data_IF_141893180874
#
_entry.id   IF_141893180874
#
_cell.length_a   1.000
_cell.length_b   1.000
_cell.length_c   1.000
_cell.angle_alpha   90.00
_cell.angle_beta   90.00
_cell.angle_gamma   90.00
#
_symmetry.space_group_name_H-M   'P 1'
#
loop_
_entity.id
_entity.type
_entity.pdbx_description
1 polymer ?
#
# COMPACT_ATOMS: atom_id res chain seq x y z
N UNK A 1 17.05 10.12 32.09
CA UNK A 1 16.98 11.01 32.87
C UNK A 1 17.40 12.27 32.29
N UNK A 2 18.51 12.91 31.12
CA UNK A 2 17.82 13.50 30.54
C UNK A 2 17.06 14.44 29.67
N UNK A 3 16.30 13.37 28.68
CA UNK A 3 15.48 13.54 28.30
C UNK A 3 14.28 13.59 28.80
N UNK A 4 13.62 12.70 29.89
CA UNK A 4 12.72 13.11 30.80
C UNK A 4 12.54 14.56 31.28
N UNK A 5 14.28 14.79 31.88
CA UNK A 5 14.25 16.60 32.45
C UNK A 5 13.69 17.51 31.60
N UNK A 6 13.76 17.16 30.04
CA UNK A 6 13.88 18.26 28.99
C UNK A 6 12.27 18.56 28.78
N UNK A 7 11.49 17.03 28.71
CA UNK A 7 9.87 17.14 28.26
C UNK A 7 9.03 17.13 29.57
N UNK A 8 9.65 16.77 30.66
CA UNK A 8 9.00 16.79 32.44
C UNK A 8 8.01 18.17 32.08
N UNK A 9 8.36 19.09 32.07
CA UNK A 9 7.41 20.54 31.78
C UNK A 9 6.39 20.34 31.08
N UNK A 10 5.96 19.57 29.70
CA UNK A 10 5.13 19.78 28.95
C UNK A 10 4.23 18.36 29.00
N UNK A 11 2.99 18.67 28.55
CA UNK A 11 1.98 18.21 28.51
C UNK A 11 2.13 17.54 27.15
N UNK A 12 2.35 15.76 27.08
CA UNK A 12 2.46 15.33 25.34
C UNK A 12 0.99 15.10 25.16
N UNK A 13 0.22 15.10 26.19
CA UNK A 13 -1.58 14.94 25.63
C UNK A 13 -2.12 16.43 24.92
N UNK A 14 -1.16 17.62 24.92
CA UNK A 14 -1.62 18.90 24.71
C UNK A 14 -1.29 18.79 23.46
N UNK A 15 0.13 18.25 22.67
CA UNK A 15 1.01 18.53 21.72
C UNK A 15 0.14 17.45 20.79
N UNK A 16 0.46 18.49 19.81
CA UNK A 16 -0.08 18.44 18.22
C UNK A 16 0.15 16.53 18.07
N UNK A 17 -0.98 15.87 18.25
CA UNK A 17 -0.60 14.39 18.04
C UNK A 17 0.27 14.09 16.72
N UNK A 18 0.46 14.66 15.67
CA UNK A 18 1.28 14.17 14.15
C UNK A 18 2.59 14.65 14.91
N UNK A 19 3.26 15.80 15.68
CA UNK A 19 4.12 16.22 16.04
C UNK A 19 4.88 14.44 16.93
N UNK A 20 3.77 13.91 17.75
CA UNK A 20 4.31 13.07 18.65
C UNK A 20 4.60 11.79 17.73
N UNK A 21 3.34 11.65 16.85
CA UNK A 21 3.90 10.85 15.74
C UNK A 21 5.11 10.58 14.95
N UNK A 22 5.66 11.49 14.62
CA UNK A 22 6.39 11.81 13.78
C UNK A 22 7.60 11.54 14.66
N UNK A 23 8.07 11.72 15.95
CA UNK A 23 8.74 11.92 16.55
C UNK A 23 8.66 10.44 16.72
N UNK A 24 8.07 9.62 17.28
CA UNK A 24 7.75 8.27 17.27
C UNK A 24 8.78 7.38 16.37
N UNK A 25 7.95 7.90 15.00
CA UNK A 25 8.46 7.13 13.70
C UNK A 25 10.47 7.42 13.80
N UNK A 26 10.54 8.42 14.22
CA UNK A 26 12.23 8.58 13.72
C UNK A 26 12.62 8.15 14.87
N UNK A 27 12.55 7.81 16.26
CA UNK A 27 12.90 7.19 17.33
C UNK A 27 12.53 5.37 16.96
N UNK A 28 11.96 5.03 16.22
CA UNK A 28 11.35 3.65 15.90
C UNK A 28 12.66 3.20 14.51
N UNK A 29 12.71 4.47 14.07
CA UNK A 29 13.53 4.20 12.76
C UNK A 29 14.96 3.77 13.30
N UNK A 30 15.54 4.51 14.14
CA UNK A 30 16.80 4.58 14.81
C UNK A 30 16.85 2.59 15.15
N UNK A 31 16.15 2.43 16.28
CA UNK A 31 16.45 1.60 17.06
C UNK A 31 16.51 -0.19 15.91
N UNK A 32 15.39 -0.05 14.73
CA UNK A 32 15.29 -0.80 14.41
C UNK A 32 16.36 -0.70 12.85
N UNK A 33 17.57 -0.58 12.85
CA UNK A 33 18.45 -0.49 12.20
C UNK A 33 19.11 -1.88 11.95
N UNK A 34 18.84 -3.03 12.28
CA UNK A 34 19.63 -4.46 12.72
C UNK A 34 18.71 -5.70 12.19
N UNK A 35 17.35 -5.57 12.04
CA UNK A 35 16.74 -6.66 12.42
C UNK A 35 15.61 -7.11 10.68
N UNK A 36 16.15 -8.11 10.25
CA UNK A 36 15.69 -9.24 9.10
C UNK A 36 14.37 -8.11 8.11
N UNK A 37 15.05 -7.62 7.43
CA UNK A 37 14.25 -7.26 6.13
C UNK A 37 12.79 -6.56 6.51
N UNK A 38 12.87 -6.17 7.74
CA UNK A 38 11.35 -5.19 7.96
C UNK A 38 11.50 -4.02 7.30
N UNK A 39 10.96 -3.07 6.60
CA UNK A 39 11.20 -2.37 5.94
C UNK A 39 10.04 -1.57 6.30
N UNK A 40 10.11 0.10 6.75
CA UNK A 40 9.07 0.98 7.05
C UNK A 40 8.39 1.43 5.50
N UNK A 41 7.02 1.43 5.16
CA UNK A 41 6.54 1.66 4.21
C UNK A 41 6.80 3.63 4.33
N UNK A 42 7.77 4.44 3.57
CA UNK A 42 7.07 5.89 3.50
C UNK A 42 6.01 6.58 3.99
N UNK A 43 6.03 7.32 4.35
CA UNK A 43 4.91 8.09 4.88
C UNK A 43 4.14 8.80 3.90
N UNK A 44 4.63 9.29 2.78
CA UNK A 44 3.75 9.82 1.50
C UNK A 44 3.34 8.56 0.36
N UNK A 45 3.82 7.80 0.54
CA UNK A 45 3.41 5.70 -0.31
C UNK A 45 2.06 5.47 0.69
N UNK A 46 2.20 5.28 1.69
CA UNK A 46 1.14 5.25 2.45
C UNK A 46 -0.19 6.08 2.42
N UNK A 47 0.04 7.21 2.64
CA UNK A 47 -1.28 8.89 2.16
C UNK A 47 -1.64 7.99 1.15
N UNK A 48 -0.57 7.92 0.14
CA UNK A 48 -1.13 7.86 -1.59
C UNK A 48 -1.95 6.82 -1.46
N UNK A 49 -1.71 5.51 -1.42
CA UNK A 49 -2.72 4.40 -0.95
C UNK A 49 -3.92 4.61 0.20
N UNK A 50 -3.81 4.99 1.01
CA UNK A 50 -4.82 5.64 1.53
C UNK A 50 -5.66 6.20 1.12
N UNK A 51 -5.31 7.39 0.04
CA UNK A 51 -6.16 8.46 -0.83
C UNK A 51 -6.98 7.80 -1.82
N UNK A 52 -6.04 6.39 -2.35
CA UNK A 52 -6.69 5.69 -3.25
C UNK A 52 -7.79 4.83 -2.86
N UNK A 53 -7.82 4.10 -1.89
CA UNK A 53 -8.94 3.50 -1.45
C UNK A 53 -9.85 4.45 -0.59
N UNK A 54 -9.54 5.87 -0.10
CA UNK A 54 -10.47 6.51 0.37
C UNK A 54 -11.87 5.70 1.39
N UNK A 55 -11.19 5.36 2.80
CA UNK A 55 -11.75 4.64 3.42
C UNK A 55 -12.99 6.01 4.27
N UNK A 56 -13.61 5.00 4.36
CA UNK A 56 -14.88 5.82 5.21
C UNK A 56 -15.28 5.27 6.93
N UNK A 57 -16.41 6.23 7.67
CA UNK A 57 -16.53 5.70 8.96
C UNK A 57 -17.49 4.44 8.81
N UNK A 58 -18.06 3.44 7.59
CA UNK A 58 -18.17 2.32 7.89
C UNK A 58 -17.70 1.32 7.56
N UNK A 59 -16.22 1.62 7.12
CA UNK A 59 -15.55 0.58 6.63
C UNK A 59 -14.56 0.20 8.33
N UNK A 60 -13.99 -1.20 7.95
CA UNK A 60 -13.70 -2.61 8.67
C UNK A 60 -12.44 -2.39 8.04
N UNK A 61 -11.04 -1.84 8.88
CA UNK A 61 -9.88 -2.47 8.38
C UNK A 61 -8.87 -2.92 9.01
N UNK A 62 -8.45 -4.06 7.67
CA UNK A 62 -7.06 -4.08 8.98
C UNK A 62 -5.72 -4.27 7.89
N UNK A 63 -4.43 -4.59 8.42
CA UNK A 63 -3.13 -5.01 7.84
C UNK A 63 -2.92 -5.86 8.24
N UNK A 64 -2.79 -7.39 8.18
CA UNK A 64 -2.22 -8.49 8.53
C UNK A 64 -0.54 -8.57 8.48
N UNK A 65 0.09 -7.34 8.02
CA UNK A 65 1.82 -7.35 8.40
C UNK A 65 1.69 -5.98 8.54
N UNK A 66 1.14 -5.20 9.73
CA UNK A 66 1.19 -4.16 10.10
C UNK A 66 2.16 -3.13 10.34
N UNK A 67 3.49 -3.58 11.25
CA UNK A 67 4.49 -3.46 11.16
C UNK A 67 4.25 -2.36 12.37
N UNK A 68 5.03 -1.54 12.32
CA UNK A 68 4.76 -0.03 13.22
C UNK A 68 2.90 0.61 12.76
N UNK A 69 2.13 -0.15 12.17
CA UNK A 69 0.76 0.23 11.93
C UNK A 69 0.45 1.72 11.84
N UNK A 70 1.43 2.10 10.54
CA UNK A 70 1.89 2.88 9.71
C UNK A 70 0.34 3.30 8.83
N UNK A 71 -0.22 1.94 7.87
CA UNK A 71 -0.83 1.71 7.16
C UNK A 71 -2.70 2.11 8.27
N UNK A 72 -2.47 1.73 9.04
CA UNK A 72 -3.93 1.95 10.25
C UNK A 72 -3.93 3.28 10.52
N UNK A 73 -2.67 3.94 11.12
CA UNK A 73 -2.80 5.39 11.92
C UNK A 73 -3.35 6.50 10.52
N UNK A 74 -2.55 5.67 9.27
CA UNK A 74 -2.77 7.35 8.15
C UNK A 74 -4.77 6.77 8.02
N UNK A 75 -5.00 5.55 7.91
CA UNK A 75 -6.26 5.44 7.74
C UNK A 75 -7.43 5.97 8.77
N UNK A 76 -6.89 5.83 10.03
CA UNK A 76 -7.68 6.60 10.72
C UNK A 76 -7.91 7.73 11.18
N UNK A 77 -6.81 8.54 10.95
CA UNK A 77 -6.64 10.12 10.40
C UNK A 77 -7.36 10.36 9.39
N UNK A 78 -7.20 9.66 8.04
CA UNK A 78 -8.29 9.72 6.49
C UNK A 78 -9.55 10.15 7.35
N UNK A 79 -10.10 8.76 8.04
CA UNK A 79 -11.79 8.75 8.51
C UNK A 79 -11.71 9.78 9.38
N UNK A 80 -10.85 9.91 10.21
CA UNK A 80 -11.07 11.10 11.28
C UNK A 80 -11.87 12.78 10.55
N UNK A 81 -10.96 12.79 9.26
CA UNK A 81 -11.05 14.14 8.94
C UNK A 81 -12.41 14.06 8.00
N UNK A 82 -12.84 13.23 7.89
CA UNK A 82 -14.26 12.89 7.21
C UNK A 82 -15.24 13.32 8.43
N UNK A 83 -14.88 12.30 9.58
CA UNK A 83 -15.61 13.07 10.67
C UNK A 83 -15.73 14.87 11.45
N UNK A 84 -14.77 15.22 10.94
CA UNK A 84 -14.46 16.64 11.44
C UNK A 84 -15.17 17.36 10.36
N UNK A 85 -15.24 16.99 9.07
CA UNK A 85 -15.82 17.38 7.72
C UNK A 85 -17.18 17.74 8.21
N UNK A 86 -17.65 16.49 8.42
CA UNK A 86 -19.05 16.02 8.89
C UNK A 86 -19.88 16.75 10.13
N UNK A 87 -18.65 16.96 10.93
CA UNK A 87 -19.25 17.56 12.23
C UNK A 87 -19.52 19.14 11.94
N UNK A 88 -18.84 19.63 10.94
CA UNK A 88 -18.82 21.13 10.68
C UNK A 88 -19.87 21.13 10.27
N UNK A 89 -20.91 20.50 9.21
CA UNK A 89 -21.76 20.52 8.52
C UNK A 89 -23.16 19.60 9.42
N UNK A 90 -23.18 19.38 10.19
CA UNK A 90 -23.97 18.77 11.05
C UNK A 90 -24.19 19.56 12.36
N UNK A 91 -22.90 20.22 12.88
CA UNK A 91 -23.09 21.18 14.14
C UNK A 91 -22.31 20.17 15.21
N UNK A 92 -21.91 19.57 14.82
CA UNK A 92 -21.88 18.76 16.15
C UNK A 92 -20.47 19.33 17.45
N UNK A 93 -20.78 18.89 18.46
CA UNK A 93 -19.71 19.50 19.60
C UNK A 93 -18.50 18.61 19.75
N UNK A 94 -17.68 19.04 19.97
CA UNK A 94 -16.46 18.28 19.84
C UNK A 94 -16.56 17.08 20.93
N UNK A 95 -17.22 17.05 22.05
CA UNK A 95 -17.18 15.55 22.44
C UNK A 95 -17.72 14.47 22.14
N UNK A 96 -18.93 14.92 20.83
CA UNK A 96 -19.47 14.52 20.15
C UNK A 96 -18.47 13.52 19.23
N UNK A 97 -17.92 14.61 18.61
CA UNK A 97 -16.59 14.18 17.69
C UNK A 97 -15.47 13.49 18.09
N UNK A 98 -14.85 13.38 19.37
CA UNK A 98 -13.90 12.89 20.39
C UNK A 98 -14.71 11.23 20.56
N UNK A 99 -15.76 11.05 20.83
CA UNK A 99 -16.25 9.70 21.62
C UNK A 99 -16.22 8.97 19.83
N UNK A 100 -16.88 9.46 18.71
CA UNK A 100 -16.85 8.88 17.38
C UNK A 100 -15.82 8.60 17.00
N UNK A 101 -14.29 9.85 17.30
CA UNK A 101 -13.21 9.24 16.56
C UNK A 101 -12.51 7.83 17.52
N UNK A 102 -12.85 7.73 18.58
CA UNK A 102 -12.44 7.04 19.46
C UNK A 102 -13.11 5.90 19.45
N UNK A 103 -14.32 5.76 19.03
CA UNK A 103 -15.47 4.80 18.69
C UNK A 103 -15.11 3.56 17.39
N UNK A 104 -14.45 4.41 16.42
CA UNK A 104 -14.30 3.87 15.69
C UNK A 104 -12.98 3.47 15.16
N UNK A 105 -11.84 3.55 15.94
CA UNK A 105 -10.52 3.24 16.32
C UNK A 105 -10.95 2.03 16.97
N UNK A 106 -11.69 2.20 18.01
CA UNK A 106 -12.13 0.81 18.77
C UNK A 106 -12.23 -0.11 17.90
N UNK A 107 -12.86 0.26 17.14
CA UNK A 107 -14.56 -1.36 16.36
C UNK A 107 -13.90 -1.14 15.05
N UNK A 108 -13.03 -0.37 13.78
CA UNK A 108 -12.68 -0.75 12.95
C UNK A 108 -11.49 -1.03 12.38
N UNK A 109 -10.46 -0.97 13.76
CA UNK A 109 -9.39 -1.17 12.67
C UNK A 109 -8.78 -1.96 13.60
N UNK A 110 -7.80 -2.85 12.76
CA UNK A 110 -7.45 -4.01 13.06
C UNK A 110 -5.87 -4.49 12.51
N UNK A 111 -5.28 -4.79 13.02
CA UNK A 111 -3.62 -5.62 12.65
C UNK A 111 -3.48 -6.58 13.15
N UNK A 112 -2.18 -7.45 12.22
CA UNK A 112 -1.65 -8.22 12.69
C UNK A 112 -0.23 -8.24 12.49
N UNK A 113 0.59 -8.33 13.46
CA UNK A 113 2.08 -8.41 12.97
C UNK A 113 2.95 -10.22 13.80
N UNK A 114 3.83 -10.54 13.69
CA UNK A 114 4.47 -11.38 13.96
C UNK A 114 5.35 -11.07 15.09
N UNK A 115 5.98 -10.00 14.84
CA UNK A 115 7.19 -9.60 15.65
C UNK A 115 6.66 -8.90 16.89
N UNK A 116 6.90 -9.77 17.90
CA UNK A 116 6.75 -9.03 19.23
C UNK A 116 6.58 -7.79 19.58
N UNK A 117 7.80 -7.55 19.35
CA UNK A 117 8.60 -5.87 19.31
C UNK A 117 7.89 -4.87 18.67
N UNK A 118 7.46 -5.03 17.34
CA UNK A 118 6.44 -4.14 16.07
C UNK A 118 5.13 -4.06 17.04
N UNK A 119 4.59 -5.23 17.45
CA UNK A 119 3.10 -5.82 17.85
C UNK A 119 3.63 -4.35 19.15
N UNK A 120 4.34 -4.45 20.04
CA UNK A 120 4.28 -3.67 21.17
C UNK A 120 4.55 -2.03 20.83
N UNK A 121 4.89 -1.83 19.83
CA UNK A 121 5.20 -0.66 18.94
C UNK A 121 4.06 -0.11 18.40
N UNK A 122 3.42 -0.50 17.54
CA UNK A 122 1.94 -0.24 16.84
C UNK A 122 1.09 -0.10 18.32
N UNK A 123 0.83 -0.64 19.16
CA UNK A 123 -0.19 -0.41 20.16
C UNK A 123 0.30 0.45 20.85
N UNK A 124 1.32 0.64 21.04
CA UNK A 124 2.16 2.09 21.36
C UNK A 124 1.40 3.50 20.60
N UNK A 125 1.51 3.60 19.61
CA UNK A 125 1.40 4.04 18.18
C UNK A 125 0.06 4.16 18.26
N UNK A 126 -0.98 3.14 18.20
CA UNK A 126 -2.61 3.66 18.14
C UNK A 126 -3.04 3.82 19.12
N UNK A 127 -2.44 3.36 20.60
CA UNK A 127 -2.40 4.13 22.13
C UNK A 127 -2.70 5.69 21.86
N UNK A 128 -1.43 5.98 21.43
CA UNK A 128 -1.12 7.96 21.66
C UNK A 128 -1.83 8.44 20.90
N UNK A 129 -2.50 8.13 19.56
CA UNK A 129 -3.56 8.44 18.64
C UNK A 129 -4.95 8.42 19.36
N UNK A 130 -4.98 7.19 20.16
CA UNK A 130 -6.13 7.55 21.36
C UNK A 130 -7.67 6.37 20.44
N UNK A 131 -6.91 5.43 19.77
CA UNK A 131 -7.59 4.27 19.19
C UNK A 131 -7.81 3.04 20.86
N UNK A 132 -7.70 3.25 21.45
CA UNK A 132 -7.93 2.29 22.49
C UNK A 132 -7.34 0.87 22.81
N UNK A 133 -5.77 0.96 22.83
CA UNK A 133 -5.09 -0.18 22.38
C UNK A 133 -5.48 -1.57 21.90
N UNK A 134 -7.03 -2.06 21.74
CA UNK A 134 -7.25 -3.52 21.01
C UNK A 134 -7.29 -4.23 19.57
N UNK A 135 -6.47 -3.07 19.09
CA UNK A 135 -7.12 -3.52 17.29
C UNK A 135 -5.90 -4.66 16.81
N UNK A 136 -4.85 -4.99 17.82
CA UNK A 136 -3.12 -4.64 17.22
C UNK A 136 -3.31 -6.34 17.63
N UNK A 137 -2.31 -7.40 16.91
CA UNK A 137 -2.11 -9.19 17.54
C UNK A 137 -1.20 -9.17 16.91
N UNK A 138 -0.72 -10.05 18.09
CA UNK A 138 1.12 -10.77 17.69
C UNK A 138 0.41 -11.83 17.41
N UNK A 139 0.52 -12.11 16.37
CA UNK A 139 0.29 -13.83 15.36
C UNK A 139 0.89 -13.80 14.09
N UNK A 140 1.19 -14.68 13.84
CA UNK A 140 1.83 -15.25 12.27
C UNK A 140 0.48 -14.97 11.38
N UNK A 141 0.04 -13.36 10.59
CA UNK A 141 -1.06 -13.57 9.44
C UNK A 141 -1.35 -14.92 8.54
N UNK A 142 -0.28 -15.52 8.20
CA UNK A 142 0.03 -16.92 7.33
C UNK A 142 -0.19 -18.17 7.92
N UNK A 143 -0.57 -18.60 9.20
CA UNK A 143 -1.08 -19.17 9.79
C UNK A 143 -2.11 -19.75 9.21
N UNK A 144 -2.92 -21.11 9.88
CA UNK A 144 -4.64 -21.15 9.53
C UNK A 144 -5.45 -20.59 10.78
N UNK A 145 -6.38 -19.56 10.78
CA UNK A 145 -7.08 -18.81 11.74
C UNK A 145 -7.46 -19.67 13.22
N UNK A 146 -7.34 -20.88 12.81
CA UNK A 146 -7.73 -22.17 13.97
C UNK A 146 -6.28 -22.14 14.87
N UNK A 147 -5.10 -21.45 14.43
CA UNK A 147 -4.38 -21.97 15.46
C UNK A 147 -3.63 -20.79 15.94
N UNK A 148 -4.26 -19.55 15.80
CA UNK A 148 -4.49 -18.27 16.37
C UNK A 148 -4.77 -18.27 17.69
N UNK A 149 -4.36 -17.69 19.08
CA UNK A 149 -4.71 -17.14 19.78
C UNK A 149 -6.61 -17.00 19.97
N UNK A 150 -7.30 -17.53 21.43
CA UNK A 150 -8.65 -17.25 21.11
C UNK A 150 -8.65 -15.49 21.15
N UNK A 151 -8.26 -14.31 21.49
CA UNK A 151 -8.28 -13.00 21.43
C UNK A 151 -8.44 -13.11 20.07
N UNK A 152 -7.58 -13.05 19.64
CA UNK A 152 -7.26 -12.92 18.01
C UNK A 152 -8.20 -13.53 16.61
N UNK A 153 -8.87 -15.22 17.08
CA UNK A 153 -10.07 -15.60 16.39
C UNK A 153 -11.02 -14.58 16.87
N UNK A 154 -11.43 -14.56 18.33
CA UNK A 154 -12.54 -13.84 18.49
C UNK A 154 -12.83 -11.93 17.45
N UNK A 155 -11.43 -11.40 17.42
CA UNK A 155 -11.67 -10.24 16.71
C UNK A 155 -11.26 -9.96 15.15
N UNK A 156 -10.25 -11.08 14.60
CA UNK A 156 -10.49 -11.18 13.63
C UNK A 156 -10.69 -12.86 12.86
N UNK A 157 -11.70 -12.36 11.68
CA UNK A 157 -12.59 -13.45 10.66
C UNK A 157 -12.51 -13.29 9.42
N UNK A 158 -12.01 -14.58 8.98
CA UNK A 158 -11.99 -14.43 7.18
C UNK A 158 -13.53 -13.92 6.77
N UNK A 159 -13.21 -13.11 5.12
CA UNK A 159 -14.01 -12.51 4.95
C UNK A 159 -15.22 -11.46 6.00
N UNK A 160 -14.31 -10.47 6.33
CA UNK A 160 -15.15 -9.92 7.42
C UNK A 160 -14.69 -8.12 7.21
N UNK A 161 -13.42 -8.08 6.58
CA UNK A 161 -13.58 -6.82 6.30
C UNK A 161 -13.42 -6.03 5.14
N UNK A 162 -13.88 -4.89 5.20
CA UNK A 162 -14.37 -3.99 3.81
C UNK A 162 -13.07 -3.71 3.27
N UNK A 163 -12.19 -3.29 4.04
CA UNK A 163 -10.25 -2.63 3.53
C UNK A 163 -9.55 -3.84 4.03
N UNK A 164 -8.40 -4.05 3.44
CA UNK A 164 -7.29 -4.57 3.45
C UNK A 164 -5.89 -3.28 2.94
N UNK A 165 -5.06 -2.95 3.89
CA UNK A 165 -3.82 -2.10 3.59
C UNK A 165 -2.61 -3.10 3.31
N UNK A 166 -1.23 -3.54 2.87
CA UNK A 166 -0.19 -4.28 3.45
C UNK A 166 1.08 -3.87 2.78
N UNK A 167 2.06 -3.94 3.07
CA UNK A 167 3.10 -3.96 2.44
C UNK A 167 3.75 -4.95 3.16
N UNK A 168 3.58 -6.87 2.12
CA UNK A 168 4.31 -7.57 3.14
C UNK A 168 5.74 -7.58 3.35
N UNK A 169 6.42 -8.38 3.79
CA UNK A 169 8.25 -8.35 3.94
C UNK A 169 8.21 -9.31 2.05
N UNK A 170 9.09 -8.62 1.64
CA UNK A 170 9.32 -9.08 0.56
C UNK A 170 11.01 -9.65 0.28
N UNK A 171 11.40 -10.62 -0.43
CA UNK A 171 12.52 -11.02 -0.40
C UNK A 171 13.00 -12.46 -0.57
N UNK A 172 13.66 -13.05 -2.03
CA UNK A 172 13.74 -14.42 -2.53
C UNK A 172 13.89 -14.97 -1.37
N UNK A 173 14.74 -14.90 -0.30
CA UNK A 173 14.93 -16.19 0.49
C UNK A 173 13.95 -16.16 1.66
N UNK A 174 12.92 -15.16 1.75
CA UNK A 174 11.89 -15.82 2.84
C UNK A 174 10.74 -16.42 2.25
N UNK A 175 10.62 -17.63 2.72
CA UNK A 175 10.18 -18.59 2.43
C UNK A 175 9.17 -19.26 3.60
N UNK A 176 8.11 -19.41 3.16
CA UNK A 176 6.97 -20.26 3.67
C UNK A 176 6.78 -21.56 4.17
N UNK A 177 7.01 -22.38 5.17
CA UNK A 177 6.89 -24.00 4.80
C UNK A 177 6.00 -24.86 5.60
N UNK A 178 5.76 -25.77 5.22
CA UNK A 178 4.74 -26.17 6.41
C UNK A 178 3.21 -26.74 5.44
N UNK A 179 3.27 -28.01 4.95
CA UNK A 179 1.90 -28.43 4.17
C UNK A 179 0.65 -28.13 4.91
N UNK A 180 0.09 -28.11 5.78
CA UNK A 180 -1.35 -27.50 6.68
C UNK A 180 -1.10 -25.81 6.35
N UNK A 181 0.05 -25.59 6.37
CA UNK A 181 -0.10 -23.77 6.27
C UNK A 181 0.01 -23.53 5.00
N UNK A 182 0.44 -24.10 3.97
CA UNK A 182 0.31 -23.87 2.68
C UNK A 182 -1.14 -24.16 2.02
N UNK A 183 -1.37 -25.25 2.43
CA UNK A 183 -2.82 -25.61 1.58
C UNK A 183 -3.92 -25.23 1.97
N UNK A 184 -4.27 -24.11 2.74
CA UNK A 184 -4.77 -23.15 2.84
C UNK A 184 -5.10 -21.68 1.51
N UNK A 185 -3.92 -22.14 0.39
CA UNK A 185 -3.20 -20.41 -0.13
C UNK A 185 -3.39 -21.52 -1.77
N UNK A 186 -4.31 -20.88 -2.60
CA UNK A 186 -4.36 -21.38 -4.06
C UNK A 186 -3.14 -21.23 -4.42
N UNK A 187 -2.48 -20.10 -4.31
CA UNK A 187 -1.31 -19.48 -4.79
C UNK A 187 -0.07 -20.55 -4.38
N UNK A 188 -0.24 -21.49 -3.78
CA UNK A 188 0.73 -22.74 -2.68
C UNK A 188 0.74 -23.32 -3.64
N UNK A 189 -0.15 -23.75 -5.02
CA UNK A 189 -0.33 -24.66 -5.70
C UNK A 189 0.21 -24.17 -6.91
N UNK A 190 1.27 -25.29 -7.77
CA UNK A 190 1.46 -25.31 -8.99
C UNK A 190 0.62 -26.53 -9.98
N UNK A 191 -0.25 -25.29 -11.39
CA UNK A 191 -0.40 -26.46 -12.25
C UNK A 191 0.82 -27.15 -12.90
N UNK A 192 1.11 -28.40 -12.84
CA UNK A 192 1.62 -29.35 -14.49
C UNK A 192 1.22 -29.98 -15.15
N UNK A 193 1.28 -30.09 -15.73
CA UNK A 193 0.12 -30.94 -16.94
C UNK A 193 -0.79 -31.37 -16.58
N UNK A 194 -1.60 -30.11 -16.38
CA UNK A 194 -3.25 -30.59 -15.70
C UNK A 194 -3.36 -30.63 -14.25
N UNK A 195 -2.56 -30.95 -13.47
CA UNK A 195 -2.47 -31.30 -12.19
C UNK A 195 -2.11 -30.57 -11.23
N UNK A 196 -2.97 -30.34 -9.94
CA UNK A 196 -2.78 -29.22 -9.21
C UNK A 196 -2.15 -29.87 -8.25
N UNK A 197 -0.46 -29.77 -7.88
CA UNK A 197 0.35 -29.79 -6.55
C UNK A 197 0.41 -29.10 -5.85
N UNK A 198 0.54 -29.04 -4.50
CA UNK A 198 0.76 -28.46 -3.45
C UNK A 198 3.08 -28.10 -3.21
N UNK A 199 3.02 -27.01 -3.20
CA UNK A 199 4.52 -27.03 -3.50
C UNK A 199 5.12 -26.93 -1.80
N UNK A 200 6.33 -27.53 -1.84
CA UNK A 200 7.03 -27.59 -0.61
C UNK A 200 7.27 -26.39 0.45
N UNK A 201 7.38 -25.12 -0.39
CA UNK A 201 7.62 -24.01 -0.29
C UNK A 201 6.77 -22.56 -0.74
N UNK A 202 6.25 -22.01 -0.42
CA UNK A 202 5.85 -20.89 -0.83
C UNK A 202 6.07 -19.23 -0.75
N UNK A 203 5.95 -18.90 -1.50
CA UNK A 203 6.94 -17.33 -1.93
C UNK A 203 6.22 -16.03 -0.75
N UNK A 204 6.71 -15.60 0.29
CA UNK A 204 5.57 -14.62 1.18
C UNK A 204 5.03 -13.72 0.75
N UNK A 205 5.29 -13.39 -0.27
CA UNK A 205 4.75 -11.96 -0.67
C UNK A 205 3.61 -12.34 -1.78
N UNK A 206 3.12 -13.85 -2.03
CA UNK A 206 2.22 -13.93 -2.66
C UNK A 206 1.33 -14.36 -1.91
N UNK A 207 1.82 -15.05 -0.74
CA UNK A 207 0.94 -15.64 0.53
C UNK A 207 0.27 -14.59 1.02
N UNK A 208 0.24 -13.64 1.48
CA UNK A 208 0.32 -12.42 1.92
C UNK A 208 -0.44 -11.68 1.06
N UNK A 209 -0.61 -11.53 -0.45
CA UNK A 209 -1.91 -11.31 -1.69
C UNK A 209 -2.85 -11.78 -1.32
N UNK A 210 -2.56 -13.04 -0.94
CA UNK A 210 -4.10 -14.23 -1.03
C UNK A 210 -4.68 -14.02 0.15
N UNK A 211 -3.63 -13.97 1.46
CA UNK A 211 -4.61 -13.65 2.84
C UNK A 211 -5.05 -12.55 2.79
N UNK A 212 -4.46 -11.49 2.30
CA UNK A 212 -5.26 -10.23 2.33
C UNK A 212 -6.98 -10.30 1.61
N UNK A 213 -6.67 -11.08 0.82
CA UNK A 213 -7.93 -11.03 -0.10
C UNK A 213 -8.86 -12.18 0.80
N UNK A 214 -8.55 -13.43 2.01
CA UNK A 214 -9.29 -13.99 1.95
C UNK A 214 -10.10 -13.19 3.57
N UNK A 215 -9.26 -12.21 4.00
CA UNK A 215 -9.85 -11.69 5.19
C UNK A 215 -10.68 -10.70 4.69
N UNK A 216 -10.62 -10.23 3.54
CA UNK A 216 -11.75 -9.59 2.91
C UNK A 216 -13.44 -10.08 2.84
N UNK A 217 -14.29 -8.50 2.94
CA UNK A 217 -15.64 -9.62 2.35
C UNK A 217 -15.47 -9.43 0.52
N UNK A 218 -16.25 -10.16 0.06
CA UNK A 218 -16.66 -9.44 -1.57
C UNK A 218 -16.98 -8.51 -1.48
N UNK A 219 -16.80 -7.91 -2.07
CA UNK A 219 -16.68 -6.27 -2.76
C UNK A 219 -15.53 -5.26 -1.52
N UNK A 220 -14.89 -6.33 -1.07
CA UNK A 220 -13.70 -5.48 -0.56
C UNK A 220 -12.55 -4.75 -1.25
N UNK A 221 -12.03 -3.96 -0.74
CA UNK A 221 -11.07 -3.57 -1.32
C UNK A 221 -9.58 -3.71 -0.68
N UNK A 222 -8.44 -3.97 -1.13
CA UNK A 222 -6.82 -4.46 -0.81
C UNK A 222 -5.91 -3.10 -1.59
N UNK A 223 -5.36 -2.85 -0.72
CA UNK A 223 -4.08 -1.86 -1.08
C UNK A 223 -2.85 -2.47 -0.93
N UNK A 224 -2.33 -2.91 -1.93
CA UNK A 224 -1.25 -3.40 -1.22
C UNK A 224 0.15 -3.43 -2.29
N UNK A 225 1.55 -3.58 -1.90
CA UNK A 225 2.19 -3.30 -2.45
C UNK A 225 2.80 -4.28 -2.37
N UNK A 226 3.71 -4.40 -3.69
CA UNK A 226 4.50 -5.61 -4.05
C UNK A 226 5.86 -5.34 -5.42
N UNK A 227 7.01 -6.46 -5.27
CA UNK A 227 7.98 -6.52 -6.09
C UNK A 227 7.79 -6.33 -7.81
N UNK A 228 7.97 -5.06 -8.17
CA UNK A 228 8.03 -5.15 -9.93
C UNK A 228 7.74 -6.35 -10.79
N UNK A 229 8.32 -7.59 -10.16
CA UNK A 229 8.72 -8.32 -11.13
C UNK A 229 7.03 -9.50 -10.97
N UNK A 230 6.42 -9.30 -9.98
CA UNK A 230 5.52 -9.58 -10.17
C UNK A 230 4.62 -9.48 -11.25
N UNK A 231 4.42 -8.27 -11.49
CA UNK A 231 3.64 -7.54 -12.80
C UNK A 231 3.48 -7.96 -13.49
N UNK A 232 4.98 -8.23 -14.55
CA UNK A 232 5.20 -8.51 -15.72
C UNK A 232 6.18 -9.63 -15.95
N UNK A 233 7.07 -10.32 -15.01
CA UNK A 233 7.96 -11.92 -15.07
C UNK A 233 7.10 -13.25 -15.70
N UNK A 234 7.61 -13.51 -16.53
CA UNK A 234 6.72 -14.60 -16.96
C UNK A 234 6.89 -15.60 -16.14
N UNK A 235 7.90 -16.11 -15.07
CA UNK A 235 7.38 -16.80 -14.20
C UNK A 235 6.51 -16.45 -12.90
N UNK A 236 5.66 -15.03 -12.78
CA UNK A 236 4.54 -14.76 -12.15
C UNK A 236 3.33 -14.63 -12.95
N UNK A 237 3.29 -15.23 -13.46
CA UNK A 237 1.99 -15.10 -14.23
C UNK A 237 0.76 -15.58 -13.60
N UNK A 238 0.86 -16.63 -12.85
CA UNK A 238 0.12 -16.98 -12.20
C UNK A 238 -0.61 -16.23 -10.65
N UNK A 239 0.03 -15.09 -10.21
CA UNK A 239 -0.38 -14.45 -9.47
C UNK A 239 -0.74 -13.12 -10.73
N UNK A 240 -0.55 -12.89 -11.65
CA UNK A 240 -1.66 -11.70 -12.64
C UNK A 240 -2.54 -12.74 -12.53
N UNK A 241 -2.37 -13.73 -13.57
CA UNK A 241 -4.04 -15.01 -13.29
C UNK A 241 -5.02 -14.46 -12.29
N UNK A 242 -4.23 -14.97 -10.72
CA UNK A 242 -5.08 -14.67 -9.64
C UNK A 242 -5.28 -13.42 -9.36
N UNK A 243 -4.72 -12.43 -9.84
CA UNK A 243 -5.48 -10.93 -9.86
C UNK A 243 -6.73 -10.41 -10.85
N UNK A 244 -6.66 -11.04 -12.14
CA UNK A 244 -7.57 -10.93 -12.87
C UNK A 244 -8.97 -11.03 -12.79
N UNK A 245 -9.12 -12.12 -11.66
CA UNK A 245 -10.19 -13.12 -10.70
C UNK A 245 -11.06 -11.78 -10.42
N UNK A 246 -10.64 -10.81 -9.96
CA UNK A 246 -10.82 -9.85 -9.42
C UNK A 246 -10.93 -8.30 -10.02
N UNK A 247 -11.54 -7.32 -9.67
CA UNK A 247 -11.33 -6.06 -10.05
C UNK A 247 -10.43 -4.82 -9.55
N UNK A 248 -9.40 -4.98 -10.69
CA UNK A 248 -8.38 -3.65 -10.42
C UNK A 248 -8.31 -2.70 -10.84
N UNK A 249 -8.69 -1.86 -9.50
CA UNK A 249 -9.25 -0.42 -9.98
C UNK A 249 -8.04 0.50 -10.24
N UNK A 250 -6.53 0.46 -9.16
CA UNK A 250 -5.19 1.52 -9.19
C UNK A 250 -4.07 0.19 -9.67
N UNK A 251 -2.97 1.08 -10.07
CA UNK A 251 -1.97 0.59 -10.22
C UNK A 251 -1.27 1.27 -10.28
N UNK A 252 -0.27 1.69 -8.86
CA UNK A 252 0.55 2.84 -8.74
C UNK A 252 1.90 2.24 -9.06
N UNK A 253 2.94 3.21 -9.45
CA UNK A 253 4.48 2.56 -9.73
C UNK A 253 5.42 3.65 -9.24
N UNK A 254 5.76 3.11 -8.21
CA UNK A 254 7.06 4.25 -7.33
C UNK A 254 8.14 4.12 -8.01
N UNK A 255 8.96 4.93 -7.92
CA UNK A 255 10.39 5.09 -8.75
C UNK A 255 11.39 4.22 -7.69
N UNK A 256 12.54 3.94 -8.48
CA UNK A 256 13.56 2.48 -7.82
C UNK A 256 13.77 2.92 -6.43
N UNK A 257 14.20 4.36 -5.83
CA UNK A 257 14.53 4.64 -4.70
C UNK A 257 13.21 4.63 -3.68
N UNK A 258 12.30 4.38 -3.52
CA UNK A 258 11.02 4.70 -2.97
C UNK A 258 11.36 3.90 -1.13
N UNK A 259 11.79 2.45 -1.51
CA UNK A 259 12.98 2.05 -0.35
C UNK A 259 13.76 2.31 0.03
N UNK A 260 14.73 2.75 -0.69
CA UNK A 260 15.86 3.14 -0.69
C UNK A 260 16.03 3.73 0.64
N UNK A 261 17.43 4.09 1.60
CA UNK A 261 18.44 2.91 1.57
C UNK A 261 18.44 1.62 1.50
N UNK A 262 17.27 1.40 2.16
CA UNK A 262 17.28 0.09 3.33
C UNK A 262 16.66 -1.39 2.10
N UNK A 263 16.19 -0.99 1.34
CA UNK A 263 15.54 -1.85 0.16
C UNK A 263 15.65 -1.48 -1.30
N UNK A 264 16.16 -2.68 -2.05
CA UNK A 264 16.74 -2.22 -3.78
C UNK A 264 15.50 -2.84 -4.09
N UNK A 265 14.45 -2.90 -3.84
CA UNK A 265 13.11 -3.58 -4.50
C UNK A 265 12.67 -2.53 -5.19
N UNK A 266 12.08 -2.42 -6.72
CA UNK A 266 11.23 -1.77 -7.54
C UNK A 266 10.25 -2.11 -7.00
N UNK A 267 8.83 -1.11 -6.27
CA UNK A 267 7.64 -1.63 -6.29
C UNK A 267 6.87 -1.03 -6.77
N UNK A 268 5.66 -1.64 -7.34
CA UNK A 268 4.23 -1.42 -7.42
C UNK A 268 3.19 -1.42 -6.72
N UNK A 269 2.61 -0.60 -5.97
CA UNK A 269 0.92 -0.90 -5.43
C UNK A 269 0.26 -1.08 -6.53
N UNK A 270 -0.81 -1.92 -5.87
CA UNK A 270 -1.55 -1.95 -6.80
C UNK A 270 -3.31 -2.36 -5.94
N UNK A 271 -4.15 -1.71 -6.27
CA UNK A 271 -5.46 -1.45 -5.55
C UNK A 271 -6.92 -2.73 -6.22
N UNK A 272 -7.59 -3.60 -5.86
CA UNK A 272 -8.06 -4.66 -5.87
C UNK A 272 -9.31 -4.65 -5.60
N UNK A 273 -10.05 -4.80 -5.85
CA UNK A 273 -11.59 -4.96 -5.20
C UNK A 273 -12.12 -6.56 -5.62
N UNK A 274 -12.33 -7.52 -4.42
CA UNK A 274 -12.38 -8.99 -4.36
C UNK A 274 -13.57 -8.99 -4.99
N UNK A 275 -13.67 -10.25 -6.14
CA UNK A 275 -14.76 -11.05 -6.27
C UNK A 275 -15.69 -9.81 -7.16
N UNK A 276 -15.63 -8.66 -7.79
CA UNK A 276 -16.01 -7.92 -8.37
C UNK A 276 -14.88 -8.35 -10.25
N UNK A 277 -16.62 -8.23 -11.23
CA UNK A 277 -16.36 -8.05 -12.50
C UNK A 277 -14.81 -6.76 -12.54
N UNK A 278 -14.28 -7.09 -13.95
CA UNK A 278 -13.15 -6.24 -14.17
C UNK A 278 -14.33 -4.73 -14.68
N UNK A 279 -13.66 -3.73 -14.44
CA UNK A 279 -14.06 -2.39 -15.09
C UNK A 279 -13.40 -2.48 -15.75
N UNK A 280 -13.83 -1.71 -17.14
CA UNK A 280 -13.15 -1.62 -18.22
C UNK A 280 -12.48 -1.11 -18.43
N UNK A 281 -11.67 0.21 -17.54
CA UNK A 281 -11.02 0.31 -17.41
C UNK A 281 -10.01 0.63 -16.45
N UNK A 282 -8.29 0.42 -15.98
CA UNK A 282 -7.86 0.15 -15.13
C UNK A 282 -6.90 1.96 -14.66
N UNK A 283 -7.41 2.34 -13.32
CA UNK A 283 -6.49 3.60 -13.54
C UNK A 283 -4.71 3.08 -12.76
N UNK A 284 -4.26 3.96 -13.84
CA UNK A 284 -2.82 3.77 -13.57
C UNK A 284 -2.16 5.16 -12.65
N UNK A 285 -1.17 5.54 -12.19
CA UNK A 285 -0.07 6.68 -11.90
C UNK A 285 1.00 6.13 -12.02
N UNK A 286 1.85 7.16 -11.98
CA UNK A 286 3.28 6.52 -12.13
C UNK A 286 3.91 8.01 -11.35
N UNK A 287 4.81 6.84 -10.06
CA UNK A 287 6.07 8.65 -9.98
C UNK A 287 6.98 8.58 -10.23
N UNK A 288 7.66 9.60 -10.50
CA UNK A 288 9.44 9.74 -10.96
C UNK A 288 9.94 10.32 -9.68
N UNK A 289 9.59 11.39 -8.74
CA UNK A 289 10.78 11.35 -7.28
C UNK A 289 9.17 11.20 -6.41
N UNK A 290 10.14 10.92 -5.49
CA UNK A 290 9.71 9.99 -4.05
C UNK A 290 10.39 10.89 -2.58
N UNK A 291 10.92 12.72 -2.94
CA UNK A 291 11.51 13.04 -2.52
C UNK A 291 12.79 12.98 -1.48
N UNK A 292 13.23 11.80 -1.85
CA UNK A 292 14.52 11.15 -1.73
C UNK A 292 15.49 10.28 -2.70
N UNK A 293 16.79 10.44 -2.92
CA UNK A 293 17.99 10.46 -3.48
C UNK A 293 18.22 8.35 -3.23
N UNK A 294 18.76 7.82 -3.40
CA UNK A 294 19.52 6.60 -3.45
C UNK A 294 19.73 6.25 -2.30
N UNK A 295 20.36 7.31 -1.58
CA UNK A 295 20.83 7.13 -0.18
C UNK A 295 20.22 7.59 0.77
N UNK A 296 18.49 8.03 -0.14
CA UNK A 296 17.98 8.57 1.20
C UNK A 296 18.08 10.03 1.81
N UNK A 297 18.40 10.87 1.08
CA UNK A 297 18.77 12.30 1.19
C UNK A 297 17.59 13.19 0.11
N UNK A 298 17.21 14.01 1.07
CA UNK A 298 16.17 14.91 0.20
C UNK A 298 16.56 15.08 -1.06
N UNK A 299 15.80 15.08 -2.01
CA UNK A 299 16.07 15.91 -3.20
C UNK A 299 14.86 17.15 -3.35
N UNK A 300 15.47 18.41 -3.83
CA UNK A 300 14.73 19.42 -3.61
C UNK A 300 14.30 19.81 -5.32
N UNK A 301 13.15 20.83 -5.67
CA UNK A 301 13.33 21.12 -6.82
C UNK A 301 13.81 22.38 -6.77
N UNK A 302 14.05 22.81 -8.49
CA UNK A 302 14.75 23.77 -8.87
C UNK A 302 13.87 24.94 -9.08
N UNK A 303 13.50 26.03 -8.64
CA UNK A 303 13.34 27.68 -9.48
C UNK A 303 13.83 27.58 -11.11
N UNK A 304 13.30 28.63 -11.45
CA UNK A 304 13.45 29.21 -12.90
C UNK A 304 14.55 29.39 -13.41
N UNK A 305 15.45 29.92 -12.24
CA UNK A 305 16.62 29.95 -12.61
C UNK A 305 17.93 29.12 -12.02
N UNK A 306 17.60 27.89 -12.01
CA UNK A 306 18.06 26.50 -11.32
C UNK A 306 18.44 26.44 -9.98
N UNK A 307 18.58 27.33 -9.36
CA UNK A 307 18.22 27.26 -7.99
C UNK A 307 17.64 26.40 -6.62
N UNK A 308 18.04 25.66 -5.91
CA UNK A 308 17.48 24.81 -5.47
C UNK A 308 16.32 25.59 -4.44
N UNK A 309 14.95 25.46 -4.67
CA UNK A 309 14.31 25.76 -3.36
C UNK A 309 14.00 24.70 -1.73
N UNK A 310 13.14 24.99 -1.37
CA UNK A 310 13.00 24.29 0.11
C UNK A 310 11.68 23.55 -0.52
N UNK A 311 11.44 23.26 -1.40
CA UNK A 311 10.07 22.31 -1.61
C UNK A 311 11.15 20.65 -2.04
N UNK A 312 10.47 19.73 -1.29
CA UNK A 312 10.68 18.58 -1.44
C UNK A 312 10.25 17.79 -3.01
N UNK A 313 11.16 17.39 -3.60
CA UNK A 313 10.93 17.03 -4.88
C UNK A 313 9.94 15.60 -4.88
N UNK A 314 8.59 15.13 -4.86
CA UNK A 314 7.75 14.47 -4.50
C UNK A 314 6.44 14.74 -5.52
N UNK A 315 6.50 13.60 -6.34
CA UNK A 315 5.09 13.73 -7.02
C UNK A 315 3.82 13.32 -6.19
N UNK A 316 4.33 12.49 -5.14
CA UNK A 316 2.94 11.60 -4.73
C UNK A 316 1.87 12.25 -4.22
N UNK A 317 2.42 14.00 -3.88
CA UNK A 317 1.34 14.73 -3.45
C UNK A 317 0.27 15.27 -5.00
N UNK A 318 0.85 15.58 -6.12
CA UNK A 318 0.07 15.27 -7.29
C UNK A 318 -0.68 14.50 -7.73
N UNK A 319 -0.52 13.38 -7.07
CA UNK A 319 -0.88 11.86 -7.37
C UNK A 319 -2.23 11.90 -6.52
N UNK A 320 -2.16 12.07 -5.33
CA UNK A 320 -2.91 12.22 -4.42
C UNK A 320 -4.09 13.59 -4.80
N UNK A 321 -3.68 14.89 -5.23
CA UNK A 321 -4.92 15.40 -5.61
C UNK A 321 -5.69 15.08 -6.90
N UNK A 322 -4.77 14.36 -8.58
CA UNK A 322 -5.30 14.03 -9.09
C UNK A 322 -6.14 12.60 -9.02
N UNK A 323 -6.29 12.28 -8.16
CA UNK A 323 -6.94 10.95 -7.96
C UNK A 323 -8.09 11.67 -6.48
N UNK A 324 -7.77 12.69 -6.15
CA UNK A 324 -9.15 13.14 -5.35
C UNK A 324 -9.90 13.67 -6.22
N UNK A 325 -9.36 14.74 -7.22
CA UNK A 325 -10.19 15.32 -8.56
C UNK A 325 -10.92 14.06 -9.59
N UNK A 326 -10.13 12.69 -9.90
CA UNK A 326 -11.16 11.67 -10.44
C UNK A 326 -12.31 11.23 -9.33
N UNK A 327 -12.07 11.29 -8.04
CA UNK A 327 -13.06 10.80 -7.97
C UNK A 327 -14.66 11.89 -7.51
N UNK A 328 -13.90 13.21 -7.64
CA UNK A 328 -14.49 14.65 -7.54
C UNK A 328 -15.41 15.02 -8.68
N UNK A 329 -15.31 14.38 -9.99
CA UNK A 329 -15.48 14.73 -11.24
C UNK A 329 -15.29 15.99 -11.98
N UNK A 330 -13.92 16.15 -11.42
CA UNK A 330 -13.75 17.55 -12.30
C UNK A 330 -12.93 17.35 -13.20
N UNK A 331 -13.04 18.48 -14.55
CA UNK A 331 -11.83 17.75 -15.29
C UNK A 331 -10.50 18.20 -15.38
N UNK A 332 -10.29 17.54 -16.18
CA UNK A 332 -8.57 17.66 -15.80
C UNK A 332 -8.01 17.34 -16.77
N UNK A 333 -6.76 17.46 -16.92
CA UNK A 333 -5.74 17.11 -17.88
C UNK A 333 -4.73 16.16 -16.78
N UNK A 334 -4.44 15.42 -16.49
CA UNK A 334 -3.69 14.64 -15.64
C UNK A 334 -2.42 14.65 -15.91
N UNK A 335 -1.41 14.63 -15.25
CA UNK A 335 -0.15 14.51 -15.48
C UNK A 335 0.54 13.25 -15.13
N UNK A 336 0.24 12.98 -14.17
CA UNK A 336 0.85 11.56 -13.10
C UNK A 336 0.15 10.50 -12.94
N UNK A 337 -1.29 10.41 -13.74
CA UNK A 337 -2.21 9.72 -13.66
C UNK A 337 -2.84 9.38 -15.08
N UNK A 338 -3.64 8.63 -15.61
CA UNK A 338 -4.06 7.81 -16.68
C UNK A 338 -4.95 6.84 -16.51
N UNK A 339 -5.84 6.35 -17.94
CA UNK A 339 -6.60 4.91 -17.89
C UNK A 339 -5.97 4.35 -18.66
N UNK A 340 -6.35 3.05 -18.53
CA UNK A 340 -6.11 2.08 -19.47
C UNK A 340 -7.10 1.44 -19.56
N UNK A 341 -7.61 0.63 -21.05
CA UNK A 341 -8.54 -0.28 -20.99
C UNK A 341 -7.95 -1.71 -20.84
N UNK A 342 -8.72 -2.22 -19.44
CA UNK A 342 -8.47 -3.55 -18.97
C UNK A 342 -7.66 -4.79 -19.66
N UNK A 343 -8.70 -4.59 -20.54
CA UNK A 343 -8.54 -5.45 -21.75
C UNK A 343 -7.30 -5.43 -22.45
N UNK A 344 -6.47 -4.50 -22.65
CA UNK A 344 -5.36 -4.47 -23.12
C UNK A 344 -4.42 -4.45 -22.20
N UNK A 345 -4.58 -4.38 -20.94
CA UNK A 345 -3.55 -4.53 -20.21
C UNK A 345 -3.55 -6.11 -19.57
N UNK A 346 -4.68 -7.24 -19.88
CA UNK A 346 -4.47 -8.15 -19.61
C UNK A 346 -3.99 -9.17 -20.96
N UNK A 347 -4.24 -8.50 -22.20
CA UNK A 347 -3.53 -9.18 -23.28
C UNK A 347 -2.12 -9.18 -23.02
N UNK A 348 -1.86 -7.85 -22.63
CA UNK A 348 -0.70 -7.48 -23.01
C UNK A 348 0.43 -8.49 -21.36
N UNK A 349 -0.49 -8.88 -20.59
CA UNK A 349 0.03 -9.78 -19.45
C UNK A 349 0.76 -8.86 -18.57
N UNK A 350 0.71 -7.99 -18.77
CA UNK A 350 1.93 -6.34 -18.14
C UNK A 350 1.09 -5.62 -17.38
N UNK A 351 1.22 -4.97 -15.99
CA UNK A 351 0.28 -4.46 -15.03
C UNK A 351 1.47 -3.84 -14.77
N UNK A 352 2.34 -2.95 -15.17
CA UNK A 352 3.66 -2.28 -15.01
C UNK A 352 2.87 -1.06 -15.28
N UNK A 353 2.69 0.47 -14.93
CA UNK A 353 1.81 1.68 -15.48
C UNK A 353 2.88 2.33 -16.11
N UNK A 354 4.56 2.11 -16.12
CA UNK A 354 5.53 2.70 -16.89
C UNK A 354 5.48 2.63 -18.63
N UNK A 355 4.96 0.68 -18.89
CA UNK A 355 5.11 0.33 -19.80
C UNK A 355 3.75 1.22 -20.87
N UNK A 356 2.70 1.73 -20.10
CA UNK A 356 1.84 2.59 -21.23
C UNK A 356 1.99 3.75 -20.74
N UNK A 357 2.69 4.46 -20.19
CA UNK A 357 2.81 5.71 -19.41
C UNK A 357 4.12 6.03 -20.66
N UNK A 358 3.63 6.90 -22.09
CA UNK A 358 4.70 6.39 -22.92
C UNK A 358 4.68 8.33 -22.90
N UNK A 359 4.90 8.93 -22.92
CA UNK A 359 4.88 10.48 -23.55
C UNK A 359 6.25 10.59 -24.85
N UNK A 360 7.17 9.98 -24.40
CA UNK A 360 8.22 9.43 -25.48
C UNK A 360 7.96 8.91 -26.40
N UNK A 361 7.54 7.90 -26.42
CA UNK A 361 6.41 6.43 -27.50
C UNK A 361 5.77 7.22 -28.18
N UNK A 362 4.67 8.47 -27.53
CA UNK A 362 3.44 9.23 -27.93
C UNK A 362 4.23 10.19 -28.77
N UNK A 363 5.72 10.64 -28.57
CA UNK A 363 6.24 11.38 -29.17
C UNK A 363 6.96 11.40 -30.15
N UNK A 364 7.18 9.85 -30.63
CA UNK A 364 8.09 9.46 -31.31
C UNK A 364 7.11 9.02 -32.63
N UNK A 365 6.04 8.33 -32.13
CA UNK A 365 4.90 7.89 -33.18
C UNK A 365 4.61 9.35 -33.74
N UNK A 366 3.67 10.56 -32.54
CA UNK A 366 3.80 11.40 -33.52
C UNK A 366 5.09 12.67 -34.60
N UNK A 367 6.16 12.13 -34.10
CA UNK A 367 7.10 12.19 -35.32
C UNK A 367 7.25 11.27 -36.26
N UNK A 368 7.35 10.26 -35.81
CA UNK A 368 7.01 8.94 -37.61
C UNK A 368 5.91 9.71 -38.22
N UNK A 369 4.69 9.51 -37.34
CA UNK A 369 3.52 10.09 -38.69
C UNK A 369 4.16 10.85 -39.27
N UNK A 370 4.27 12.27 -38.66
CA UNK A 370 4.41 13.55 -39.30
C UNK A 370 5.62 13.66 -40.61
N UNK A 371 6.54 12.22 -40.40
CA UNK A 371 7.75 12.42 -41.34
C UNK A 371 7.48 11.13 -41.81
N UNK A 372 6.16 10.50 -42.05
CA UNK A 372 6.17 9.51 -42.40
C UNK A 372 6.92 7.71 -42.79
N UNK A 373 7.64 8.12 -41.43
CA UNK A 373 8.52 6.93 -41.06
C UNK A 373 8.08 5.70 -41.05
N UNK A 374 7.53 4.66 -40.78
CA UNK A 374 7.51 3.14 -40.75
C UNK A 374 8.21 2.75 -39.45
N UNK A 375 7.57 3.33 -38.21
CA UNK A 375 8.72 2.51 -37.20
C UNK A 375 7.67 0.90 -37.00
N UNK A 376 8.69 -0.24 -36.94
CA UNK A 376 8.45 -1.31 -36.68
C UNK A 376 9.37 -2.00 -35.58
N UNK A 377 8.42 -2.66 -34.89
CA UNK A 377 8.89 -3.52 -33.11
C UNK A 377 10.27 -4.25 -33.88
N UNK A 378 11.27 -4.05 -32.51
CA UNK A 378 12.20 -4.79 -32.90
C UNK A 378 11.94 -6.06 -32.54
N UNK A 379 11.11 -7.07 -32.26
CA UNK A 379 10.65 -8.32 -32.55
C UNK A 379 10.64 -9.03 -33.94
N UNK A 380 10.59 -7.80 -34.45
CA UNK A 380 10.33 -8.60 -36.30
C UNK A 380 12.09 -8.04 -36.69
N UNK A 381 12.87 -7.35 -36.23
CA UNK A 381 14.36 -6.82 -36.49
C UNK A 381 15.55 -8.28 -35.69
N UNK A 382 14.56 -9.14 -34.76
CA UNK A 382 15.73 -9.76 -34.16
C UNK A 382 15.07 -10.96 -34.68
N UNK A 383 14.22 -11.74 -35.66
CA UNK A 383 13.94 -13.10 -35.96
C UNK A 383 14.14 -12.95 -37.64
N UNK A 384 15.26 -12.03 -38.08
CA UNK A 384 16.20 -12.34 -39.07
C UNK A 384 17.71 -12.07 -38.15
#
# INVERSE_FOLDING_TARGET
RYIIGKIQNYCLMDTDRDIIADAFEVFIGYSLKGSQGQFFTPKNVVKTLVTAIAPNVNDIIIDPSCGSCGFLVEALKYVWSEIECAAVEYGWNESAIAEEKKTIGIKNIRGIEKDSFLTKVGKSYMAILGDGKGGIFCEDSLEQPKNWNSLTRQNIKLETFSISFSNPPFGKDIKVTGKEKLSQYELAYKVTNGKRKLEDEGNVSTLFLERNLQLLADGGRLAIILPETYFHAPKQKHVRQFLFKHNIQWIIDFPHNTFRPHNNAKCIAIIVQKNMPQQEYINMAVAEYIGHDHNGKAIYERDENGNLTNIVKDDTKFIMDEIRRLNGHAPLKPKYTFTIEAQKVSENDILVPRYYWSSKAKEIQKKAKAQQIKLIPIKQLIDE
#
